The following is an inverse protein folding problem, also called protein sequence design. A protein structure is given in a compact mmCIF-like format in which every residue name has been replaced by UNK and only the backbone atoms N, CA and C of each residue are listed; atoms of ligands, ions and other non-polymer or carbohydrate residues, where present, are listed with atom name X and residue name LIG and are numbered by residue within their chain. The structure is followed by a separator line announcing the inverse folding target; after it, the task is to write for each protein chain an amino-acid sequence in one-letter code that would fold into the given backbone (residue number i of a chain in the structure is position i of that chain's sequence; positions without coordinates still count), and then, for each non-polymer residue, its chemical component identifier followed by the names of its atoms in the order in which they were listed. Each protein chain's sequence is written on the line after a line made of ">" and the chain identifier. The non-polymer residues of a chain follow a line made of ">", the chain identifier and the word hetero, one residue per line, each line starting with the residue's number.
data_IF_163249671551
#
_entry.id   IF_163249671551
#
_cell.length_a   1.000
_cell.length_b   1.000
_cell.length_c   1.000
_cell.angle_alpha   90.00
_cell.angle_beta   90.00
_cell.angle_gamma   90.00
#
_symmetry.space_group_name_H-M   'P 1'
#
loop_
_entity.id
_entity.type
_entity.pdbx_description
1 polymer ?
#
# COMPACT_ATOMS: atom_id res chain seq x y z
N UNK A 1 17.51 -6.78 -13.84
CA UNK A 1 16.08 -6.49 -14.72
C UNK A 1 16.22 -5.64 -16.18
N UNK A 2 16.29 -6.18 -16.89
CA UNK A 2 15.96 -5.32 -18.47
C UNK A 2 14.46 -4.57 -18.37
N UNK A 3 14.92 -3.52 -18.86
CA UNK A 3 13.97 -2.40 -18.36
C UNK A 3 13.05 -2.49 -20.44
N UNK A 4 12.35 -3.12 -20.38
CA UNK A 4 11.15 -2.81 -21.74
C UNK A 4 10.99 -1.30 -22.47
N UNK A 5 11.39 -1.09 -23.49
CA UNK A 5 10.70 0.22 -23.91
C UNK A 5 9.83 -0.31 -24.38
N UNK A 6 8.32 0.72 -24.16
CA UNK A 6 7.66 0.77 -24.58
C UNK A 6 7.26 1.47 -25.90
N UNK A 7 6.67 1.40 -26.80
CA UNK A 7 6.96 1.43 -28.06
C UNK A 7 5.78 2.23 -28.38
N UNK A 8 4.30 1.95 -27.76
CA UNK A 8 2.95 2.49 -28.17
C UNK A 8 2.85 2.68 -27.16
N UNK A 9 1.14 3.26 -26.75
CA UNK A 9 0.15 3.18 -25.88
C UNK A 9 -0.82 3.66 -26.38
N UNK A 10 -2.10 2.67 -26.41
CA UNK A 10 -3.25 3.20 -27.16
C UNK A 10 -4.36 2.82 -26.26
N UNK A 11 -4.90 3.99 -25.64
CA UNK A 11 -6.24 3.74 -24.88
C UNK A 11 -7.25 3.27 -25.38
N UNK A 12 -7.94 1.82 -24.70
CA UNK A 12 -8.61 0.99 -25.07
C UNK A 12 -9.97 1.15 -24.01
N UNK A 13 -11.23 1.75 -24.00
CA UNK A 13 -11.91 1.72 -23.48
C UNK A 13 -13.12 1.11 -23.78
N UNK A 14 -13.25 -0.17 -23.51
CA UNK A 14 -14.35 -1.17 -23.52
C UNK A 14 -14.73 -1.50 -22.11
N UNK A 15 -16.69 -0.94 -21.71
CA UNK A 15 -17.59 -1.70 -20.87
C UNK A 15 -17.75 -2.93 -20.92
N UNK A 16 -16.79 -3.99 -20.28
CA UNK A 16 -16.96 -5.01 -20.18
C UNK A 16 -18.09 -5.21 -19.15
N UNK A 17 -19.26 -6.07 -19.17
CA UNK A 17 -20.02 -6.95 -17.99
C UNK A 17 -19.11 -7.71 -17.38
N UNK A 18 -18.24 -7.41 -16.35
CA UNK A 18 -18.11 -8.06 -15.24
C UNK A 18 -18.66 -8.51 -14.83
N UNK A 19 -18.67 -9.97 -15.48
CA UNK A 19 -19.50 -11.09 -14.07
C UNK A 19 -18.56 -11.43 -13.28
N UNK A 20 -18.97 -11.29 -11.69
CA UNK A 20 -18.12 -11.84 -10.84
C UNK A 20 -18.61 -13.50 -10.62
N UNK A 21 -17.71 -14.18 -11.54
CA UNK A 21 -17.75 -15.06 -10.98
C UNK A 21 -15.88 -15.02 -9.64
N UNK A 22 -16.70 -15.20 -8.80
CA UNK A 22 -16.10 -15.32 -7.24
C UNK A 22 -14.26 -16.41 -7.43
N UNK A 23 -13.17 -15.59 -7.83
CA UNK A 23 -12.48 -16.69 -7.80
C UNK A 23 -11.49 -15.78 -6.72
N UNK A 24 -11.38 -16.26 -5.62
CA UNK A 24 -10.71 -15.92 -4.85
C UNK A 24 -9.02 -15.27 -4.84
N UNK A 25 -9.12 -14.22 -5.17
CA UNK A 25 -7.97 -13.35 -4.32
C UNK A 25 -7.03 -13.36 -5.73
N UNK A 26 -6.75 -12.95 -6.96
CA UNK A 26 -5.75 -12.02 -7.61
C UNK A 26 -6.62 -11.80 -8.83
N UNK A 27 -6.61 -10.32 -8.22
CA UNK A 27 -7.00 -9.24 -9.38
C UNK A 27 -5.86 -9.16 -10.28
N UNK A 28 -5.25 -10.04 -10.69
CA UNK A 28 -3.92 -9.74 -12.03
C UNK A 28 -4.66 -9.63 -13.16
N UNK A 29 -4.68 -8.35 -13.99
CA UNK A 29 -4.95 -8.29 -15.53
C UNK A 29 -3.36 -8.64 -16.38
N UNK A 30 -3.71 -9.57 -17.34
CA UNK A 30 -2.83 -10.16 -17.79
C UNK A 30 -3.29 -9.24 -19.36
N UNK A 31 -1.79 -8.14 -19.16
CA UNK A 31 -2.00 -7.49 -20.21
C UNK A 31 -0.46 -8.41 -21.16
N UNK A 32 -1.38 -8.83 -22.80
CA UNK A 32 -0.04 -9.43 -23.79
C UNK A 32 0.63 -8.22 -23.98
N UNK A 33 1.84 -7.94 -24.28
CA UNK A 33 2.59 -7.45 -24.47
C UNK A 33 3.43 -8.83 -25.52
N UNK A 34 3.26 -9.67 -26.37
CA UNK A 34 3.48 -10.34 -27.17
C UNK A 34 4.46 -11.53 -26.43
N UNK A 35 5.13 -12.10 -26.45
CA UNK A 35 5.97 -12.91 -25.67
C UNK A 35 6.59 -12.71 -24.60
N UNK A 36 6.28 -11.46 -24.24
CA UNK A 36 6.72 -11.20 -22.76
C UNK A 36 5.89 -10.97 -21.90
N UNK A 37 5.73 -10.82 -20.37
CA UNK A 37 5.01 -10.62 -19.53
C UNK A 37 5.74 -9.26 -18.85
N UNK A 38 4.72 -8.29 -19.38
CA UNK A 38 4.67 -7.24 -18.50
C UNK A 38 3.81 -7.15 -16.86
N UNK A 39 4.85 -7.21 -15.80
CA UNK A 39 4.22 -7.13 -14.48
C UNK A 39 3.46 -5.32 -14.35
N UNK A 40 2.41 -5.69 -14.19
CA UNK A 40 1.40 -3.96 -13.79
C UNK A 40 1.26 -3.96 -12.14
N UNK A 41 1.84 -2.67 -11.39
CA UNK A 41 1.70 -2.43 -10.48
C UNK A 41 0.64 -1.93 -10.51
N UNK A 42 -0.78 -2.65 -9.54
CA UNK A 42 -1.83 -2.11 -9.29
C UNK A 42 -1.85 -1.59 -7.59
N UNK A 43 -1.74 -0.34 -7.93
CA UNK A 43 -1.73 0.57 -6.95
C UNK A 43 -0.24 0.92 -5.99
N UNK A 44 0.10 1.91 -5.94
CA UNK A 44 0.94 2.76 -5.21
C UNK A 44 0.63 2.87 -2.90
N UNK A 45 0.97 2.81 -2.21
CA UNK A 45 0.78 3.06 -1.15
C UNK A 45 0.03 4.25 -0.75
N UNK A 46 0.44 5.12 -1.38
CA UNK A 46 0.20 6.91 -0.95
C UNK A 46 -0.77 6.86 -1.95
N UNK A 47 -1.72 6.53 -2.81
CA UNK A 47 -2.93 6.74 -3.68
C UNK A 47 -4.17 5.72 -2.75
N UNK A 48 -3.65 4.50 -1.67
CA UNK A 48 -4.05 4.06 -0.77
C UNK A 48 -4.57 4.47 0.47
N UNK A 49 -3.78 5.64 0.73
CA UNK A 49 -3.00 6.33 1.86
C UNK A 49 -3.68 7.73 2.01
N UNK A 50 -4.37 8.51 0.32
CA UNK A 50 -4.86 9.38 0.77
C UNK A 50 -6.09 9.11 0.54
N UNK A 51 -6.97 8.13 0.20
CA UNK A 51 -8.58 7.87 0.02
C UNK A 51 -8.66 7.68 1.86
N UNK A 52 -7.88 7.34 2.52
CA UNK A 52 -8.03 7.35 4.27
C UNK A 52 -8.70 8.61 4.93
N UNK A 53 -9.67 8.33 5.87
CA UNK A 53 -10.24 9.15 6.54
C UNK A 53 -9.15 9.78 6.90
N UNK A 54 -9.40 11.42 7.22
CA UNK A 54 -8.26 12.05 8.26
C UNK A 54 -8.17 11.93 9.39
N UNK A 55 -7.26 11.64 10.22
CA UNK A 55 -7.47 12.12 11.60
C UNK A 55 -6.89 13.40 12.11
N UNK A 56 -6.43 13.64 13.13
CA UNK A 56 -5.85 15.16 13.69
C UNK A 56 -5.48 15.94 12.88
N UNK A 57 -4.37 15.80 12.14
CA UNK A 57 -3.40 16.28 11.10
C UNK A 57 -3.76 15.88 9.83
N UNK A 58 -4.39 16.42 9.26
CA UNK A 58 -4.94 16.76 7.69
C UNK A 58 -3.96 15.98 6.49
N UNK A 59 -3.94 15.26 6.26
CA UNK A 59 -3.29 14.98 4.71
C UNK A 59 -1.51 14.50 5.67
N UNK A 60 -1.84 13.99 7.33
CA UNK A 60 -0.05 13.30 7.02
C UNK A 60 -0.28 12.36 8.16
N UNK A 61 -1.94 12.51 8.63
CA UNK A 61 -2.89 11.50 9.74
C UNK A 61 -3.84 10.94 9.39
N UNK A 62 -4.20 9.53 8.94
CA UNK A 62 -5.10 9.14 8.39
C UNK A 62 -5.69 7.70 9.46
N UNK A 63 -6.74 7.52 9.70
CA UNK A 63 -7.71 6.85 10.69
C UNK A 63 -8.13 5.58 9.79
N UNK A 64 -8.33 4.37 10.89
CA UNK A 64 -9.09 3.00 10.09
C UNK A 64 -10.02 2.61 11.43
N UNK A 65 -10.91 2.27 10.89
CA UNK A 65 -12.21 1.61 11.69
C UNK A 65 -11.46 0.99 13.00
N UNK A 66 -10.34 -0.01 12.62
CA UNK A 66 -9.81 -1.25 13.73
C UNK A 66 -8.98 -1.79 12.92
N UNK A 67 -8.07 -2.62 14.07
CA UNK A 67 -6.68 -3.47 13.69
C UNK A 67 -6.92 -4.09 12.38
N UNK A 68 -8.02 -5.09 11.97
CA UNK A 68 -7.97 -5.67 10.81
C UNK A 68 -7.74 -5.15 9.48
N UNK A 69 -8.65 -3.48 9.33
CA UNK A 69 -8.24 -2.69 8.24
C UNK A 69 -6.93 -1.92 7.94
N UNK A 70 -6.55 -1.82 9.33
CA UNK A 70 -5.13 -1.48 9.43
C UNK A 70 -4.52 -2.27 9.30
N UNK A 71 -4.27 -3.51 9.51
CA UNK A 71 -3.30 -4.65 9.07
C UNK A 71 -3.78 -4.79 7.78
N UNK A 72 -4.49 -4.93 6.77
CA UNK A 72 -4.96 -5.77 5.49
C UNK A 72 -4.46 -4.36 5.29
N UNK A 73 -4.07 -2.91 5.38
CA UNK A 73 -3.37 -1.89 4.52
C UNK A 73 -1.94 -2.45 4.62
N UNK A 74 -1.14 -2.61 6.00
CA UNK A 74 0.01 -2.89 5.65
C UNK A 74 0.73 -3.83 5.40
N UNK A 75 -0.47 -5.51 5.06
CA UNK A 75 0.24 -6.33 4.21
C UNK A 75 0.32 -6.23 2.89
N UNK A 76 -1.04 -4.94 2.54
CA UNK A 76 -1.16 -4.58 0.71
C UNK A 76 -0.03 -3.55 0.68
N UNK A 77 0.41 -2.70 1.44
CA UNK A 77 1.49 -1.54 1.05
C UNK A 77 2.85 -2.38 0.89
N UNK A 78 2.94 -3.34 2.04
CA UNK A 78 4.29 -3.86 2.37
C UNK A 78 4.83 -6.06 1.50
N UNK A 79 3.70 -5.87 0.25
CA UNK A 79 3.27 -7.12 0.13
C UNK A 79 5.12 -7.04 -0.93
N UNK A 80 5.21 -7.13 -1.73
CA UNK A 80 6.55 -6.69 -2.36
C UNK A 80 8.01 -5.77 -1.43
N UNK A 81 8.20 -5.33 -0.07
CA UNK A 81 8.61 -4.89 0.30
C UNK A 81 9.90 -5.47 0.77
N UNK A 82 10.56 -5.44 0.82
CA UNK A 82 12.12 -5.74 1.82
C UNK A 82 12.23 -5.92 2.81
N UNK A 83 11.83 -6.98 3.74
CA UNK A 83 11.79 -7.10 5.24
C UNK A 83 13.09 -6.88 6.17
N UNK A 84 12.75 -5.70 6.77
CA UNK A 84 14.32 -4.94 7.33
C UNK A 84 14.13 -6.24 9.01
N UNK A 85 15.30 -5.95 9.59
CA UNK A 85 15.41 -5.92 11.00
C UNK A 85 14.14 -5.17 11.61
N UNK A 86 13.94 -5.70 12.70
CA UNK A 86 12.54 -5.07 13.96
C UNK A 86 13.60 -4.15 14.32
N UNK A 87 12.86 -3.27 15.39
CA UNK A 87 13.41 -1.73 15.26
C UNK A 87 12.78 -1.63 16.71
N UNK A 88 12.55 -2.78 17.88
CA UNK A 88 12.64 -2.72 19.38
C UNK A 88 11.38 -3.64 19.43
N UNK A 89 11.16 -3.82 20.16
CA UNK A 89 9.79 -4.79 20.84
C UNK A 89 8.12 -4.21 20.03
N UNK A 90 8.25 -3.03 19.97
CA UNK A 90 7.30 -2.07 19.94
C UNK A 90 7.00 -2.11 18.75
N UNK A 91 8.34 -1.98 17.84
CA UNK A 91 8.43 -2.11 16.26
C UNK A 91 8.71 -3.63 15.66
N UNK A 92 7.88 -4.61 15.89
CA UNK A 92 8.52 -5.94 15.34
C UNK A 92 8.50 -6.10 13.71
N UNK A 93 7.55 -5.31 12.97
CA UNK A 93 7.60 -5.39 11.26
C UNK A 93 7.76 -4.55 10.57
N UNK A 94 9.15 -4.44 10.06
CA UNK A 94 9.88 -2.91 9.53
C UNK A 94 10.02 -3.39 8.26
N UNK A 95 9.52 -2.67 7.01
CA UNK A 95 9.57 -3.42 5.43
C UNK A 95 10.11 -1.88 5.01
N UNK A 96 10.93 -1.76 3.61
CA UNK A 96 11.54 -1.04 2.61
C UNK A 96 10.56 -1.34 1.16
N UNK A 97 10.49 -0.28 0.64
CA UNK A 97 10.21 -0.18 -0.73
C UNK A 97 11.07 0.38 -1.88
N UNK A 98 10.99 -0.53 -3.01
CA UNK A 98 12.27 -0.14 -4.14
C UNK A 98 12.45 0.98 -4.16
N UNK A 99 11.53 1.97 -3.96
CA UNK A 99 11.76 3.91 -3.77
C UNK A 99 12.26 4.28 -2.61
N UNK A 100 12.43 3.46 -1.72
CA UNK A 100 13.21 3.96 -0.42
C UNK A 100 12.43 4.19 0.84
N UNK A 101 11.18 4.13 0.33
CA UNK A 101 9.79 4.48 1.90
C UNK A 101 10.59 3.26 2.62
N UNK A 102 10.38 3.52 3.69
CA UNK A 102 9.93 2.75 4.90
C UNK A 102 8.61 2.38 5.76
N UNK A 103 7.89 1.64 5.73
CA UNK A 103 7.16 1.36 6.34
C UNK A 103 6.77 0.19 7.35
N UNK A 104 6.32 0.38 8.69
CA UNK A 104 6.79 -0.52 9.94
C UNK A 104 5.54 -0.47 10.37
N UNK A 105 5.44 -1.66 11.34
CA UNK A 105 3.74 -1.80 12.54
C UNK A 105 4.44 -1.52 13.93
N UNK A 106 3.57 -0.86 14.59
CA UNK A 106 3.58 -0.29 15.89
C UNK A 106 2.47 -0.75 16.60
N UNK A 107 3.26 -1.34 17.44
CA UNK A 107 1.99 -2.55 18.24
C UNK A 107 1.69 -1.71 19.44
N UNK A 108 2.06 0.03 19.60
CA UNK A 108 1.97 0.96 20.83
C UNK A 108 2.24 2.29 20.61
N UNK A 109 1.01 3.06 20.36
CA UNK A 109 1.03 4.56 20.07
C UNK A 109 0.73 5.43 21.00
N UNK A 110 1.08 6.40 21.40
CA UNK A 110 0.52 7.55 22.31
C UNK A 110 -1.19 7.74 22.14
N UNK A 111 -1.71 7.45 21.31
CA UNK A 111 -3.12 7.02 20.78
C UNK A 111 -4.15 5.73 21.71
N UNK A 112 -3.26 5.39 22.16
CA UNK A 112 -3.23 3.41 22.76
C UNK A 112 -3.39 2.13 22.04
N UNK A 113 -3.53 2.16 20.53
CA UNK A 113 -3.09 1.28 19.58
C UNK A 113 -2.50 1.20 18.56
N UNK A 114 -2.36 0.02 17.93
CA UNK A 114 -1.33 0.13 16.86
C UNK A 114 -1.36 0.87 15.80
N UNK A 115 -0.60 0.90 15.20
CA UNK A 115 0.15 2.05 13.92
C UNK A 115 0.91 1.32 13.15
N UNK A 116 0.48 2.12 11.67
CA UNK A 116 1.67 2.45 10.77
C UNK A 116 1.92 3.36 10.27
N UNK A 117 3.30 3.68 10.87
CA UNK A 117 4.74 4.84 10.13
C UNK A 117 5.22 4.53 8.66
N UNK A 118 4.67 5.41 8.27
CA UNK A 118 5.21 5.61 6.60
C UNK A 118 6.47 6.67 6.86
N UNK A 119 7.62 6.48 6.29
CA UNK A 119 8.72 7.37 5.93
C UNK A 119 9.03 7.12 4.94
N UNK A 120 8.30 8.51 3.60
CA UNK A 120 9.24 8.55 2.40
C UNK A 120 10.27 8.60 2.42
N UNK A 121 11.27 9.09 1.48
CA UNK A 121 12.30 9.59 1.07
C UNK A 121 12.15 11.21 0.73
N UNK A 122 12.76 12.01 1.90
CA UNK A 122 12.84 13.42 2.03
C UNK A 122 10.99 13.91 1.73
N UNK A 123 10.33 13.60 2.05
CA UNK A 123 9.30 13.69 2.36
C UNK A 123 8.84 13.88 4.07
N UNK A 124 7.50 14.39 4.70
CA UNK A 124 7.28 14.40 6.26
C UNK A 124 6.91 12.85 6.41
N UNK A 125 6.79 12.63 7.54
CA UNK A 125 6.25 11.13 8.02
C UNK A 125 5.33 11.18 7.77
N UNK A 126 4.05 10.48 7.18
CA UNK A 126 3.23 9.86 7.74
C UNK A 126 2.21 8.79 8.60
N UNK A 127 0.90 8.82 8.71
CA UNK A 127 0.39 7.91 9.93
C UNK A 127 -1.07 7.14 9.31
N UNK A 128 -0.99 5.95 9.89
CA UNK A 128 -2.29 5.75 10.21
C UNK A 128 -2.47 4.85 11.33
N UNK A 129 -3.78 5.55 12.31
CA UNK A 129 -4.26 4.70 13.40
C UNK A 129 -5.50 4.67 13.35
N UNK A 130 -6.04 3.96 14.25
CA UNK A 130 -7.10 3.09 15.02
C UNK A 130 -8.34 4.34 15.17
N UNK A 131 -8.61 4.89 14.68
CA UNK A 131 -9.91 5.77 15.47
C UNK A 131 -11.33 6.48 14.45
N UNK A 132 -12.04 6.96 15.63
CA UNK A 132 -13.12 7.57 14.04
C UNK A 132 -13.18 8.75 13.69
N UNK A 133 -12.86 8.75 12.23
CA UNK A 133 -12.98 9.63 10.99
C UNK A 133 -13.71 11.22 11.78
N UNK A 134 -13.03 11.83 12.01
CA UNK A 134 -13.72 13.50 12.46
C UNK A 134 -14.55 14.08 11.39
#
# INVERSE_FOLDING_TARGET
>A
GAALRVVEVERYERRQRTHDLSIEDIHTYYVGVGTENALVHNCSWSESFDKLPDGKQKGSVKVVEDVGELRKHFDEWTKDAEKLPPRGEKIPDVYRLEDGTVIQWRKTSASGGETIDIFPPGQKPKKVHIGHGS
#
